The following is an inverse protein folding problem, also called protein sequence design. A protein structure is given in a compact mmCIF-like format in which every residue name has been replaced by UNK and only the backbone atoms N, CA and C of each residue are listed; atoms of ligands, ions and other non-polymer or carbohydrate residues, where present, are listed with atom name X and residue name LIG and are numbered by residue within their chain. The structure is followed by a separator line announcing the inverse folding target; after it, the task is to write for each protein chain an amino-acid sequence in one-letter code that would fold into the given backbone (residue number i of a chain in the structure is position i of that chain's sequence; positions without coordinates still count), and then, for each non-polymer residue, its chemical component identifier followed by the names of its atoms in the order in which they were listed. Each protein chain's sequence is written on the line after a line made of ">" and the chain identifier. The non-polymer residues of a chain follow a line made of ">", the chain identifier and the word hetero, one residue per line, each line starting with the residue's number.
data_IF_213525035696
#
_entry.id   IF_213525035696
#
_cell.length_a   1.000
_cell.length_b   1.000
_cell.length_c   1.000
_cell.angle_alpha   90.00
_cell.angle_beta   90.00
_cell.angle_gamma   90.00
#
_symmetry.space_group_name_H-M   'P 1'
#
loop_
_entity.id
_entity.type
_entity.pdbx_description
1 polymer ?
#
# COMPACT_ATOMS: atom_id res chain seq x y z
N UNK A 1 -39.76 35.48 1.90
CA UNK A 1 -38.88 35.98 2.89
C UNK A 1 -38.70 34.38 3.63
N UNK A 2 -39.39 33.65 4.24
CA UNK A 2 -38.84 32.62 4.98
C UNK A 2 -38.73 31.46 4.12
N UNK A 3 -39.25 31.61 2.84
CA UNK A 3 -39.10 30.01 1.95
C UNK A 3 -37.37 30.36 1.36
N UNK A 4 -36.93 31.77 1.35
CA UNK A 4 -35.59 31.85 0.70
C UNK A 4 -34.56 31.30 1.18
N UNK A 5 -34.75 31.75 2.55
CA UNK A 5 -34.26 31.45 3.66
C UNK A 5 -33.70 30.11 4.41
N UNK A 6 -35.07 29.24 3.88
CA UNK A 6 -34.99 27.93 4.14
C UNK A 6 -33.91 27.01 3.40
N UNK A 7 -34.37 27.40 1.85
CA UNK A 7 -33.91 27.19 0.33
C UNK A 7 -32.12 26.90 0.87
N UNK A 8 -31.62 28.63 1.10
CA UNK A 8 -30.09 28.94 1.84
C UNK A 8 -29.26 28.02 2.78
N UNK A 9 -29.97 27.74 3.75
CA UNK A 9 -29.40 26.67 4.66
C UNK A 9 -29.86 25.04 4.22
N UNK A 10 -30.33 24.85 3.20
CA UNK A 10 -30.30 22.84 3.09
C UNK A 10 -28.73 23.21 1.91
N UNK A 11 -28.59 24.13 1.34
CA UNK A 11 -27.61 24.59 0.24
C UNK A 11 -26.04 24.36 1.02
N UNK A 12 -25.93 24.97 1.95
CA UNK A 12 -25.23 25.24 3.13
C UNK A 12 -24.63 23.73 3.29
N UNK A 13 -25.35 22.75 3.60
CA UNK A 13 -25.44 21.78 4.17
C UNK A 13 -24.63 20.48 3.35
N UNK A 14 -24.55 20.75 1.82
CA UNK A 14 -23.86 19.88 0.99
C UNK A 14 -23.18 19.97 0.47
N UNK A 15 -21.63 21.15 1.37
CA UNK A 15 -20.49 20.71 0.82
C UNK A 15 -19.49 20.40 1.80
N UNK A 16 -20.02 19.71 2.98
CA UNK A 16 -18.65 19.21 3.74
C UNK A 16 -18.53 17.71 3.29
N UNK A 17 -17.56 17.54 1.93
CA UNK A 17 -17.24 16.87 1.66
C UNK A 17 -15.47 16.72 2.40
N UNK A 18 -15.46 16.02 3.25
CA UNK A 18 -14.46 15.57 4.32
C UNK A 18 -14.14 14.31 3.00
N UNK A 19 -12.99 14.79 2.81
CA UNK A 19 -12.17 14.05 1.94
C UNK A 19 -11.51 13.02 3.15
N UNK A 20 -12.23 11.56 3.19
CA UNK A 20 -11.80 10.75 4.15
C UNK A 20 -9.95 10.16 4.24
N UNK A 21 -9.44 10.55 4.92
CA UNK A 21 -7.94 10.00 4.53
C UNK A 21 -8.08 8.36 4.71
N UNK A 22 -7.82 7.37 3.18
CA UNK A 22 -7.91 6.02 3.61
C UNK A 22 -6.67 5.31 4.28
N UNK A 23 -7.06 4.73 5.28
CA UNK A 23 -5.92 4.24 6.15
C UNK A 23 -5.98 2.89 5.70
N UNK A 24 -5.11 2.08 4.91
CA UNK A 24 -5.01 0.54 4.90
C UNK A 24 -3.67 -0.01 6.11
N UNK A 25 -4.14 -1.01 6.89
CA UNK A 25 -3.47 -1.70 7.96
C UNK A 25 -3.44 -3.28 6.97
N UNK A 26 -2.01 -3.83 7.25
CA UNK A 26 -1.68 -5.40 7.25
C UNK A 26 -0.95 -5.61 8.34
N UNK A 27 -1.44 -7.01 8.55
CA UNK A 27 -0.43 -8.01 9.89
C UNK A 27 -0.29 -9.01 9.22
N UNK A 28 1.21 -9.42 8.59
CA UNK A 28 2.02 -10.12 8.13
C UNK A 28 2.89 -11.23 9.33
N UNK A 29 2.29 -10.99 10.62
CA UNK A 29 2.74 -11.64 11.94
C UNK A 29 1.71 -13.28 11.42
N UNK A 30 2.53 -14.05 12.35
CA UNK A 30 1.98 -15.02 12.52
C UNK A 30 0.88 -15.58 13.90
N UNK A 31 1.06 -14.19 14.51
CA UNK A 31 0.15 -14.86 15.59
C UNK A 31 -1.27 -14.82 14.99
N UNK A 32 -2.14 -15.76 15.84
CA UNK A 32 -3.51 -16.00 15.57
C UNK A 32 -4.65 -14.65 15.79
N UNK A 33 -4.15 -13.88 16.70
CA UNK A 33 -5.15 -12.60 17.15
C UNK A 33 -4.53 -11.54 16.32
N UNK A 34 -5.56 -10.83 15.49
CA UNK A 34 -5.19 -9.72 14.64
C UNK A 34 -5.59 -8.66 15.44
N UNK A 35 -4.79 -7.75 15.25
CA UNK A 35 -5.28 -6.35 16.08
C UNK A 35 -6.05 -5.18 15.30
N UNK A 36 -7.35 -5.07 15.84
CA UNK A 36 -8.12 -4.45 15.77
C UNK A 36 -7.89 -2.98 14.54
N UNK A 37 -8.52 -3.09 13.48
CA UNK A 37 -8.40 -2.54 12.21
C UNK A 37 -7.23 -2.70 11.62
N UNK A 38 -6.66 -4.04 11.27
CA UNK A 38 -5.70 -4.37 10.68
C UNK A 38 -6.29 -5.77 9.61
N UNK A 39 -5.74 -5.90 8.58
CA UNK A 39 -6.28 -7.09 7.41
C UNK A 39 -5.42 -8.14 8.34
N UNK A 40 -5.36 -8.97 8.19
CA UNK A 40 -4.85 -10.03 8.36
C UNK A 40 -4.27 -10.83 6.94
N UNK A 41 -2.82 -10.52 6.69
CA UNK A 41 -1.86 -11.34 5.19
C UNK A 41 -1.72 -13.00 6.04
N UNK A 42 -2.10 -13.85 5.06
CA UNK A 42 -1.73 -14.87 5.38
C UNK A 42 -0.86 -15.75 3.66
N UNK A 43 -0.18 -16.69 3.67
CA UNK A 43 0.40 -16.97 2.25
C UNK A 43 -1.11 -17.14 1.05
N UNK A 44 -2.27 -17.50 1.64
CA UNK A 44 -3.31 -17.72 0.82
C UNK A 44 -4.05 -16.02 0.22
N UNK A 45 -3.59 -15.49 0.65
CA UNK A 45 -4.21 -13.73 0.58
C UNK A 45 -3.21 -13.31 -1.32
N UNK A 46 -3.89 -14.30 -2.20
CA UNK A 46 -3.71 -13.61 -3.27
C UNK A 46 -3.75 -12.36 -3.68
N UNK A 47 -3.10 -11.66 -4.48
CA UNK A 47 -3.84 -10.50 -5.05
C UNK A 47 -4.79 -10.45 -6.12
N UNK A 48 -5.75 -10.29 -6.04
CA UNK A 48 -6.98 -10.34 -6.74
C UNK A 48 -7.69 -8.76 -6.91
N UNK A 49 -8.36 -8.29 -8.16
CA UNK A 49 -8.62 -6.72 -8.09
C UNK A 49 -10.14 -6.63 -7.37
N UNK A 50 -10.71 -7.25 -6.77
CA UNK A 50 -11.96 -7.16 -5.93
C UNK A 50 -11.16 -7.06 -4.48
N UNK A 51 -10.69 -7.35 -4.09
CA UNK A 51 -10.21 -7.59 -2.65
C UNK A 51 -9.28 -6.35 -2.85
N UNK A 52 -8.06 -6.11 -4.01
CA UNK A 52 -7.54 -4.90 -3.69
C UNK A 52 -6.16 -4.72 -3.14
N UNK A 53 -5.63 -6.08 -2.39
CA UNK A 53 -4.26 -6.15 -1.98
C UNK A 53 -3.84 -7.53 -2.13
N UNK A 54 -2.65 -7.95 -1.54
CA UNK A 54 -2.24 -9.37 -1.26
C UNK A 54 -1.28 -9.58 -2.03
N UNK A 55 -0.71 -10.91 -1.92
CA UNK A 55 0.74 -11.39 -2.92
C UNK A 55 0.90 -11.46 -4.09
N UNK A 56 1.72 -11.04 -5.34
CA UNK A 56 0.99 -10.44 -6.36
C UNK A 56 2.95 -11.15 -6.91
N UNK A 57 2.76 -11.63 -8.51
CA UNK A 57 3.92 -11.56 -9.20
C UNK A 57 5.08 -13.06 -8.61
N UNK A 58 5.30 -13.44 -7.65
CA UNK A 58 6.00 -14.45 -7.06
C UNK A 58 4.76 -15.23 -6.16
N UNK A 59 5.18 -16.06 -5.51
CA UNK A 59 4.81 -17.16 -4.77
C UNK A 59 4.85 -16.38 -3.05
N UNK A 60 3.49 -16.59 -2.67
CA UNK A 60 3.69 -15.65 -1.49
C UNK A 60 4.48 -16.15 -0.65
N UNK A 61 4.99 -15.19 0.62
CA UNK A 61 5.40 -15.50 1.67
C UNK A 61 5.17 -16.56 2.70
N UNK A 62 6.23 -17.67 3.02
CA UNK A 62 5.61 -18.63 3.80
C UNK A 62 5.82 -18.29 5.37
N UNK A 63 6.67 -17.47 5.64
CA UNK A 63 6.92 -16.26 6.85
C UNK A 63 8.45 -17.25 7.45
N UNK A 64 9.13 -17.81 6.41
CA UNK A 64 10.76 -18.81 6.56
C UNK A 64 11.10 -18.32 5.98
N UNK A 65 10.94 -18.23 4.31
CA UNK A 65 11.74 -18.26 3.31
C UNK A 65 12.84 -17.11 3.83
N UNK A 66 13.62 -17.00 2.71
CA UNK A 66 14.53 -15.58 2.70
C UNK A 66 14.48 -14.92 1.15
N UNK A 67 13.22 -15.69 0.26
CA UNK A 67 13.04 -15.42 -0.81
C UNK A 67 12.08 -13.54 -0.93
N UNK A 68 12.76 -12.89 -2.00
CA UNK A 68 11.58 -11.83 -1.93
C UNK A 68 10.43 -11.82 -2.04
N UNK A 69 9.35 -11.33 -1.76
CA UNK A 69 8.16 -11.40 -2.07
C UNK A 69 7.01 -10.18 -2.71
N UNK A 70 6.26 -10.06 -3.54
CA UNK A 70 5.41 -8.76 -3.89
C UNK A 70 4.36 -8.57 -2.95
N UNK A 71 3.98 -7.63 -2.79
CA UNK A 71 2.63 -7.65 -2.03
C UNK A 71 2.45 -6.07 -3.01
N UNK A 72 0.96 -6.09 -3.21
CA UNK A 72 0.52 -5.39 -4.11
C UNK A 72 -0.37 -4.64 -2.98
N UNK A 73 -0.98 -3.16 -3.38
CA UNK A 73 -2.73 -2.39 -3.04
C UNK A 73 -2.72 -1.87 -3.89
N UNK A 74 -3.72 -1.74 -4.09
CA UNK A 74 -5.02 -1.05 -5.58
C UNK A 74 -5.20 0.51 -4.95
N UNK A 75 -4.60 1.44 -5.11
CA UNK A 75 -4.68 2.36 -4.27
C UNK A 75 -5.13 3.57 -5.66
N UNK A 76 -5.71 4.88 -5.42
CA UNK A 76 -5.74 5.50 -5.84
C UNK A 76 -4.37 6.71 -6.53
N UNK A 77 -4.12 7.33 -7.36
CA UNK A 77 -2.60 8.27 -7.81
C UNK A 77 -3.24 8.94 -6.57
N UNK A 78 -1.65 8.77 -6.05
CA UNK A 78 -1.19 10.11 -4.86
C UNK A 78 0.17 9.39 -4.09
N UNK A 79 0.32 10.23 -3.02
CA UNK A 79 1.12 10.15 -2.39
C UNK A 79 0.87 9.36 -0.94
N UNK A 80 1.54 8.55 -0.99
CA UNK A 80 1.14 7.58 0.58
C UNK A 80 2.58 7.44 1.83
N UNK A 81 2.08 7.44 2.66
CA UNK A 81 2.72 7.01 3.67
C UNK A 81 3.06 6.26 4.15
N UNK A 82 3.96 5.25 3.39
CA UNK A 82 4.31 4.09 4.79
C UNK A 82 5.25 3.56 5.61
N UNK A 83 4.01 3.32 6.85
CA UNK A 83 4.95 2.49 7.71
C UNK A 83 5.21 1.04 7.75
N UNK A 84 6.18 0.23 8.30
CA UNK A 84 6.80 -0.66 8.29
C UNK A 84 7.04 -1.24 9.75
N UNK A 85 6.74 -2.22 10.27
CA UNK A 85 7.12 -2.55 11.38
C UNK A 85 7.86 -3.50 11.35
N UNK A 86 9.38 -4.11 11.22
CA UNK A 86 10.09 -4.91 10.81
C UNK A 86 11.21 -5.95 12.02
N UNK A 87 10.92 -7.32 11.91
CA UNK A 87 11.49 -7.65 13.01
C UNK A 87 10.85 -9.15 13.30
N UNK A 88 11.52 -9.94 14.16
CA UNK A 88 10.89 -11.42 14.63
C UNK A 88 10.64 -11.31 15.69
N UNK A 89 10.01 -12.13 16.81
CA UNK A 89 9.94 -12.24 18.13
C UNK A 89 10.69 -13.38 18.35
N UNK A 90 10.95 -14.47 17.08
CA UNK A 90 11.35 -15.67 17.25
C UNK A 90 13.01 -15.71 17.45
N UNK A 91 13.28 -14.81 15.79
CA UNK A 91 14.73 -15.16 15.15
C UNK A 91 15.29 -13.47 14.93
N UNK A 92 16.25 -13.41 14.78
CA UNK A 92 17.09 -11.99 14.13
C UNK A 92 17.02 -11.53 12.70
N UNK A 93 16.53 -11.07 12.24
CA UNK A 93 16.17 -10.90 10.66
C UNK A 93 16.85 -9.61 10.22
N UNK A 94 17.38 -9.90 8.68
CA UNK A 94 17.43 -8.46 7.41
C UNK A 94 16.83 -8.15 6.39
N UNK A 95 16.21 -7.19 7.05
CA UNK A 95 15.23 -6.96 5.46
C UNK A 95 15.40 -5.98 5.19
N UNK A 96 15.31 -5.45 3.52
CA UNK A 96 15.72 -4.67 2.30
C UNK A 96 13.85 -4.70 1.81
N UNK A 97 13.35 -3.15 2.38
CA UNK A 97 12.53 -2.98 1.01
C UNK A 97 12.03 -1.93 0.51
N UNK A 98 11.90 -2.41 -1.20
CA UNK A 98 11.75 -1.62 -2.36
C UNK A 98 9.65 -1.24 -2.73
N UNK A 99 9.69 -0.49 -3.10
CA UNK A 99 8.43 -0.34 -3.57
C UNK A 99 8.41 0.47 -4.79
N UNK A 100 7.46 1.16 -5.49
CA UNK A 100 7.03 1.17 -7.05
C UNK A 100 8.13 0.07 -7.78
N UNK A 101 8.08 -1.24 -7.65
CA UNK A 101 9.24 -1.78 -8.36
C UNK A 101 10.69 -2.01 -8.39
N UNK A 102 10.95 -0.80 -8.18
CA UNK A 102 12.66 -0.74 -7.91
C UNK A 102 13.21 0.45 -6.87
N UNK A 103 12.36 0.97 -6.50
CA UNK A 103 12.93 2.44 -5.37
C UNK A 103 13.34 1.31 -4.34
N UNK A 104 14.83 1.67 -3.69
CA UNK A 104 15.52 1.32 -2.68
C UNK A 104 14.26 1.80 -1.29
N UNK A 105 13.86 1.86 -0.25
CA UNK A 105 13.73 2.61 0.61
C UNK A 105 14.15 2.34 2.06
N UNK A 106 14.29 0.81 2.15
CA UNK A 106 14.90 0.22 3.38
C UNK A 106 16.31 -0.79 2.77
N UNK A 107 17.72 -0.35 3.22
CA UNK A 107 18.55 -1.73 2.96
C UNK A 107 19.33 -2.13 4.04
N UNK A 108 19.10 -3.46 4.15
CA UNK A 108 19.56 -4.15 5.28
C UNK A 108 19.21 -3.87 6.79
N UNK A 109 18.20 -3.31 6.73
CA UNK A 109 17.72 -3.24 8.36
C UNK A 109 17.96 -4.62 9.03
N UNK A 110 18.51 -4.78 10.27
CA UNK A 110 19.37 -5.85 10.99
C UNK A 110 18.72 -5.69 12.26
N UNK A 111 17.70 -6.50 12.78
CA UNK A 111 17.26 -6.58 13.90
C UNK A 111 17.45 -7.88 14.63
N UNK A 112 17.53 -7.80 16.14
CA UNK A 112 17.95 -9.09 16.99
C UNK A 112 16.49 -9.92 16.95
N UNK A 113 16.42 -11.30 17.40
CA UNK A 113 15.87 -11.83 18.53
C UNK A 113 14.59 -11.01 18.64
N UNK A 114 13.61 -10.81 18.97
CA UNK A 114 12.67 -10.35 19.68
C UNK A 114 12.30 -8.56 19.04
N UNK A 115 13.61 -8.17 18.74
CA UNK A 115 13.41 -6.34 18.34
C UNK A 115 12.43 -6.35 17.07
N UNK A 116 11.78 -5.43 17.42
CA UNK A 116 11.16 -4.83 16.18
C UNK A 116 11.57 -3.17 15.92
N UNK A 117 11.56 -2.78 14.80
CA UNK A 117 11.93 -1.69 14.36
C UNK A 117 10.75 -0.78 13.23
N UNK A 118 10.82 0.23 13.61
CA UNK A 118 9.69 1.11 12.82
C UNK A 118 10.03 1.92 11.94
N UNK A 119 9.87 2.36 10.35
CA UNK A 119 10.62 2.53 9.67
C UNK A 119 9.28 3.23 8.89
N UNK A 120 9.37 4.41 8.40
CA UNK A 120 8.37 5.33 8.03
C UNK A 120 9.19 6.05 6.47
N UNK A 121 8.50 5.73 5.37
CA UNK A 121 8.73 6.38 4.23
C UNK A 121 7.25 6.87 3.37
N UNK A 122 7.47 7.69 2.04
CA UNK A 122 6.66 7.92 1.29
C UNK A 122 7.08 7.47 0.26
N UNK A 123 5.59 6.87 -0.50
CA UNK A 123 5.78 6.52 -2.17
C UNK A 123 4.78 7.30 -2.90
N UNK A 124 5.17 7.47 -4.00
CA UNK A 124 4.54 7.98 -5.30
C UNK A 124 3.88 7.37 -5.94
N UNK A 125 2.82 6.81 -6.08
CA UNK A 125 1.65 6.13 -7.04
C UNK A 125 1.24 7.22 -8.09
N UNK A 126 1.61 6.84 -9.44
CA UNK A 126 1.57 7.63 -10.41
C UNK A 126 0.90 6.36 -11.46
N UNK A 127 -0.10 6.85 -12.48
CA UNK A 127 0.10 5.65 -13.70
C UNK A 127 0.33 6.75 -14.74
N UNK A 128 0.59 6.37 -16.03
CA UNK A 128 1.05 6.82 -17.58
C UNK A 128 0.36 7.90 -18.22
N UNK A 129 -0.44 8.17 -17.16
CA UNK A 129 -1.83 9.75 -17.84
C UNK A 129 -0.73 10.67 -17.18
N UNK A 130 -0.79 11.70 -17.43
CA UNK A 130 -0.20 13.52 -17.34
C UNK A 130 -0.89 14.12 -17.17
N UNK A 131 -1.84 14.40 -18.23
CA UNK A 131 -2.98 15.12 -18.29
C UNK A 131 -3.98 15.27 -19.59
N UNK A 132 -5.36 15.64 -19.31
CA UNK A 132 -6.04 15.08 -20.33
C UNK A 132 -6.22 14.05 -21.09
N UNK A 133 -5.31 14.34 -22.43
CA UNK A 133 -4.74 12.79 -23.64
C UNK A 133 -3.86 13.24 -23.43
N UNK A 134 -2.51 13.30 -22.75
CA UNK A 134 -1.30 13.55 -22.89
C UNK A 134 -1.25 12.01 -21.68
N UNK A 135 -0.15 11.17 -22.49
CA UNK A 135 0.57 10.11 -21.94
C UNK A 135 2.19 10.05 -21.82
N UNK A 136 2.26 9.00 -20.83
CA UNK A 136 4.01 8.81 -20.43
C UNK A 136 4.02 8.10 -22.32
N UNK A 137 5.02 8.28 -22.51
CA UNK A 137 5.17 7.23 -24.16
C UNK A 137 6.11 5.98 -23.89
N UNK A 138 4.90 4.71 -23.66
CA UNK A 138 5.97 3.90 -23.12
C UNK A 138 6.80 2.76 -24.02
N UNK A 139 7.54 1.94 -24.41
CA UNK A 139 8.51 1.41 -25.48
C UNK A 139 7.96 0.35 -25.03
N UNK A 140 7.74 -0.59 -26.14
CA UNK A 140 7.37 -2.26 -26.43
C UNK A 140 8.00 -2.83 -25.49
N UNK A 141 9.06 -2.73 -25.01
CA UNK A 141 10.26 -3.44 -23.99
C UNK A 141 9.23 -3.08 -22.51
N UNK A 142 8.65 -2.04 -22.28
CA UNK A 142 8.58 -1.70 -21.30
C UNK A 142 7.06 -1.84 -20.41
N UNK A 143 6.20 -2.01 -21.88
CA UNK A 143 4.79 -2.27 -21.28
C UNK A 143 4.78 -4.00 -20.73
N UNK A 144 3.87 -3.90 -19.63
CA UNK A 144 3.27 -4.91 -18.61
C UNK A 144 4.95 -4.73 -18.13
N UNK A 145 5.39 -3.99 -17.57
CA UNK A 145 6.95 -4.08 -16.46
C UNK A 145 5.57 -3.10 -15.40
N UNK A 146 6.31 -3.72 -14.05
CA UNK A 146 5.60 -3.36 -12.59
C UNK A 146 5.70 -1.37 -12.52
N UNK A 147 6.75 -1.22 -13.31
CA UNK A 147 6.83 0.24 -13.35
C UNK A 147 5.46 1.27 -13.40
N UNK A 148 4.52 0.33 -14.41
CA UNK A 148 3.21 1.17 -15.07
C UNK A 148 2.21 0.80 -14.63
N UNK A 149 2.15 -0.47 -13.57
CA UNK A 149 0.37 -0.95 -12.84
C UNK A 149 0.29 0.13 -12.16
N UNK A 150 -1.21 -0.32 -11.61
CA UNK A 150 -2.08 0.65 -11.26
C UNK A 150 -1.89 0.24 -9.76
N UNK A 151 -1.03 -0.58 -9.44
CA UNK A 151 -0.96 -1.06 -7.81
C UNK A 151 -0.19 -0.31 -7.50
N UNK A 152 0.39 -0.36 -6.13
CA UNK A 152 1.41 -0.06 -5.26
C UNK A 152 2.70 -1.56 -4.97
#
# INVERSE_FOLDING_TARGET
>A
MKKIALLLNVLLVATICVAQKQTYKFDFSSDKKVKEGYLKVTPQTLFNNEQGYGYDLQPAWDGKSNKPFFFSVNVPDGNYKVTVVIGSKNEPSSTTVRGESRRLFIENLSTKKGELKTETFTINKRNIKISGKERVRIKSREKNKLNWDDKL
#
